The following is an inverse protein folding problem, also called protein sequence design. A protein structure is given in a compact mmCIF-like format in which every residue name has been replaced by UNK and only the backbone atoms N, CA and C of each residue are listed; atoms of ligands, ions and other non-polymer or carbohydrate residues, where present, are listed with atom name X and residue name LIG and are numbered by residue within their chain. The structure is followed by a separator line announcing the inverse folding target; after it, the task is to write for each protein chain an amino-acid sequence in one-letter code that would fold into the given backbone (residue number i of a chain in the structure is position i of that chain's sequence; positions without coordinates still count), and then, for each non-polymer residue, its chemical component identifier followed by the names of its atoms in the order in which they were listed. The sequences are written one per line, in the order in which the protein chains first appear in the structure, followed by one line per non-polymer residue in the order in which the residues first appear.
data_IF_561092571659
#
_entry.id   IF_561092571659
#
_cell.length_a   1.000
_cell.length_b   1.000
_cell.length_c   1.000
_cell.angle_alpha   90.00
_cell.angle_beta   90.00
_cell.angle_gamma   90.00
#
_symmetry.space_group_name_H-M   'P 1'
#
loop_
_entity.id
_entity.type
_entity.pdbx_description
1 polymer ?
#
# COMPACT_ATOMS: atom_id res chain seq x y z
N UNK A 1 18.95 27.53 -46.37
CA UNK A 1 19.59 26.40 -45.60
C UNK A 1 18.20 26.48 -44.75
N UNK A 2 17.91 28.03 -44.33
CA UNK A 2 17.14 28.62 -43.53
C UNK A 2 15.22 27.98 -43.12
N UNK A 3 14.84 27.12 -44.77
CA UNK A 3 14.02 26.64 -44.27
C UNK A 3 13.93 25.38 -43.36
N UNK A 4 14.80 24.25 -43.58
CA UNK A 4 14.95 23.17 -42.43
C UNK A 4 15.33 23.69 -40.72
N UNK A 5 15.80 24.80 -40.74
CA UNK A 5 15.85 25.68 -39.26
C UNK A 5 14.53 26.03 -39.28
N UNK A 6 13.57 26.55 -40.16
CA UNK A 6 12.50 27.18 -39.46
C UNK A 6 11.20 25.84 -39.22
N UNK A 7 11.62 24.98 -39.80
CA UNK A 7 10.73 23.71 -39.74
C UNK A 7 11.13 23.38 -38.10
N UNK A 8 12.28 22.76 -37.95
CA UNK A 8 12.64 22.66 -36.73
C UNK A 8 12.18 22.79 -35.49
N UNK A 9 13.02 24.37 -35.79
CA UNK A 9 11.81 25.78 -34.88
C UNK A 9 10.68 25.58 -34.39
N UNK A 10 9.95 25.45 -35.76
CA UNK A 10 8.17 24.89 -35.30
C UNK A 10 7.77 23.93 -34.88
N UNK A 11 8.63 23.05 -34.89
CA UNK A 11 8.74 21.63 -35.04
C UNK A 11 9.06 21.44 -33.12
N UNK A 12 10.12 21.85 -32.39
CA UNK A 12 10.80 22.45 -31.36
C UNK A 12 9.31 23.02 -30.71
N UNK A 13 8.74 23.81 -30.87
CA UNK A 13 7.72 24.33 -29.53
C UNK A 13 6.06 24.10 -29.60
N UNK A 14 5.87 23.25 -30.88
CA UNK A 14 5.42 22.81 -30.90
C UNK A 14 4.93 21.34 -30.03
N UNK A 15 6.60 20.49 -29.65
CA UNK A 15 6.66 19.71 -28.93
C UNK A 15 6.86 20.02 -27.70
N UNK A 16 7.43 21.03 -27.57
CA UNK A 16 7.40 21.65 -26.09
C UNK A 16 6.45 22.08 -25.63
N UNK A 17 5.23 22.53 -26.18
CA UNK A 17 3.68 22.74 -26.05
C UNK A 17 3.37 21.49 -25.17
N UNK A 18 3.45 20.20 -26.55
CA UNK A 18 2.81 18.79 -26.27
C UNK A 18 3.21 18.15 -24.97
N UNK A 19 4.80 18.08 -24.21
CA UNK A 19 5.45 17.66 -23.50
C UNK A 19 4.82 18.11 -22.34
N UNK A 20 4.96 19.88 -22.45
CA UNK A 20 3.76 20.05 -20.53
C UNK A 20 2.62 20.08 -20.72
N UNK A 21 1.60 19.66 -21.77
CA UNK A 21 0.24 18.97 -21.65
C UNK A 21 0.32 18.08 -21.06
N UNK A 22 0.97 17.01 -21.65
CA UNK A 22 1.56 15.94 -21.04
C UNK A 22 2.22 16.03 -19.69
N UNK A 23 2.68 16.49 -18.78
CA UNK A 23 3.42 16.50 -17.87
C UNK A 23 2.03 17.55 -16.58
N UNK A 24 1.25 18.27 -17.46
CA UNK A 24 0.37 18.69 -16.47
C UNK A 24 -0.66 17.51 -15.77
N UNK A 25 -0.85 16.85 -16.96
CA UNK A 25 -2.17 15.53 -16.82
C UNK A 25 -1.26 14.74 -16.02
N UNK A 26 0.10 14.37 -15.95
CA UNK A 26 0.56 13.32 -15.47
C UNK A 26 0.47 13.79 -13.88
N UNK A 27 0.72 15.04 -13.77
CA UNK A 27 0.34 15.84 -12.23
C UNK A 27 -0.63 15.77 -11.56
N UNK A 28 -1.88 16.13 -12.30
CA UNK A 28 -3.28 15.48 -11.92
C UNK A 28 -3.39 14.44 -11.51
N UNK A 29 -2.88 12.77 -12.08
CA UNK A 29 -3.44 11.76 -12.28
C UNK A 29 -2.18 11.27 -11.10
N UNK A 30 -0.75 12.08 -10.69
CA UNK A 30 0.09 11.54 -9.72
C UNK A 30 -0.69 11.92 -8.58
N UNK A 31 -1.54 13.58 -8.22
CA UNK A 31 -2.16 13.96 -7.25
C UNK A 31 -2.98 13.42 -7.35
N UNK A 32 -4.13 12.74 -8.12
CA UNK A 32 -5.20 12.01 -7.74
C UNK A 32 -4.75 10.65 -7.33
N UNK A 33 -3.95 10.02 -7.51
CA UNK A 33 -3.33 8.38 -7.20
C UNK A 33 -3.12 8.89 -6.02
N UNK A 34 -2.12 9.95 -5.26
CA UNK A 34 -1.67 9.96 -3.85
C UNK A 34 -3.16 10.47 -2.83
N UNK A 35 -4.06 10.87 -3.35
CA UNK A 35 -5.26 10.98 -2.43
C UNK A 35 -5.73 9.15 -2.35
N UNK A 36 -6.01 8.78 -3.08
CA UNK A 36 -6.46 7.23 -3.03
C UNK A 36 -5.21 5.95 -2.22
N UNK A 37 -4.04 6.26 -2.39
CA UNK A 37 -2.88 6.08 -1.55
C UNK A 37 -3.04 6.19 -0.02
N UNK A 38 -3.03 7.58 0.27
CA UNK A 38 -3.69 7.69 1.82
C UNK A 38 -4.89 7.12 2.02
N UNK A 39 -6.28 6.84 0.71
CA UNK A 39 -7.75 6.77 1.31
C UNK A 39 -7.31 5.07 1.66
N UNK A 40 -6.69 4.30 0.69
CA UNK A 40 -6.32 2.73 1.15
C UNK A 40 -5.18 2.53 2.15
N UNK A 41 -4.15 3.42 2.72
CA UNK A 41 -3.49 3.50 3.54
C UNK A 41 -4.19 3.70 4.95
N UNK A 42 -5.61 4.41 5.12
CA UNK A 42 -6.60 4.78 5.99
C UNK A 42 -7.22 3.45 6.30
N UNK A 43 -7.85 2.66 5.03
CA UNK A 43 -8.59 1.19 5.03
C UNK A 43 -7.93 0.45 5.23
N UNK A 44 -6.48 0.08 5.42
CA UNK A 44 -6.06 -0.78 5.42
C UNK A 44 -5.61 -0.88 7.14
N UNK A 45 -5.29 0.62 7.54
CA UNK A 45 -4.79 0.89 9.09
C UNK A 45 -5.71 0.24 10.06
N UNK A 46 -7.67 0.95 9.13
CA UNK A 46 -8.24 0.57 10.63
C UNK A 46 -9.65 -0.31 10.23
N UNK A 47 -9.86 -0.75 8.79
CA UNK A 47 -10.74 -1.30 8.89
C UNK A 47 -10.72 -2.68 8.02
N UNK A 48 -9.61 -2.62 7.44
CA UNK A 48 -9.41 -3.67 6.79
C UNK A 48 -9.21 -5.18 7.97
N UNK A 49 -9.93 -6.31 7.77
CA UNK A 49 -9.15 -7.70 8.34
C UNK A 49 -7.65 -7.66 8.43
N UNK A 50 -7.11 -7.28 7.84
CA UNK A 50 -5.48 -6.94 7.96
C UNK A 50 -4.73 -6.70 8.76
N UNK A 51 -5.93 -5.42 9.90
CA UNK A 51 -5.69 -4.60 11.12
C UNK A 51 -5.66 -5.54 12.12
N UNK A 52 -6.43 -6.73 12.27
CA UNK A 52 -6.53 -7.70 12.99
C UNK A 52 -4.97 -8.29 13.68
N UNK A 53 -4.74 -8.58 12.59
CA UNK A 53 -2.88 -9.63 12.04
C UNK A 53 -1.96 -8.70 13.02
N UNK A 54 -2.15 -7.02 12.34
CA UNK A 54 -1.22 -6.11 13.43
C UNK A 54 -1.60 -6.02 14.33
N UNK A 55 -2.41 -5.81 15.08
CA UNK A 55 -2.86 -6.13 16.72
C UNK A 55 -2.09 -6.57 17.35
N UNK A 56 -2.30 -7.83 16.79
CA UNK A 56 -1.02 -9.35 17.29
C UNK A 56 0.30 -8.43 18.34
N UNK A 57 0.69 -7.65 17.32
CA UNK A 57 2.37 -7.38 17.72
C UNK A 57 3.74 -8.34 16.92
N UNK A 58 2.28 -9.07 16.19
CA UNK A 58 3.64 -10.14 15.03
C UNK A 58 4.30 -9.14 13.89
N UNK A 59 3.28 -7.95 13.74
CA UNK A 59 4.18 -6.76 13.17
C UNK A 59 4.59 -5.49 13.48
N UNK A 60 5.58 -5.26 13.14
CA UNK A 60 6.53 -4.08 13.16
C UNK A 60 5.45 -2.96 12.95
N UNK A 61 5.72 -2.08 13.27
CA UNK A 61 4.89 -0.30 13.21
C UNK A 61 4.79 -0.25 12.04
N UNK A 62 6.17 -0.85 10.90
CA UNK A 62 6.48 -0.09 9.92
C UNK A 62 5.93 -1.35 8.72
N UNK A 63 4.52 -1.26 8.68
CA UNK A 63 4.12 -2.20 7.66
C UNK A 63 3.69 -1.11 6.17
N UNK A 64 4.14 -2.56 5.58
CA UNK A 64 3.70 -1.48 3.83
C UNK A 64 2.70 -0.52 3.69
N UNK A 65 1.34 -0.94 4.28
CA UNK A 65 0.43 0.47 4.03
C UNK A 65 0.85 1.80 4.89
N UNK A 66 1.54 2.15 6.01
CA UNK A 66 2.47 3.04 6.69
C UNK A 66 3.54 3.63 5.66
N UNK A 67 3.87 3.02 4.97
CA UNK A 67 4.96 3.64 4.07
C UNK A 67 4.11 4.10 2.89
N UNK A 68 3.16 3.56 2.50
CA UNK A 68 2.20 3.97 0.85
C UNK A 68 1.48 5.06 1.35
N UNK A 69 1.18 5.55 2.68
CA UNK A 69 0.33 6.59 3.87
C UNK A 69 1.61 7.46 2.94
N UNK A 70 2.70 7.04 3.88
CA UNK A 70 3.70 8.44 3.81
C UNK A 70 4.15 9.34 2.36
N UNK A 71 4.34 7.68 1.50
CA UNK A 71 4.40 8.02 0.63
C UNK A 71 3.60 9.14 -0.60
N UNK A 72 2.21 9.01 0.16
CA UNK A 72 0.83 9.44 -0.92
C UNK A 72 0.50 10.62 -0.16
N UNK A 73 1.00 11.00 1.10
CA UNK A 73 0.95 12.88 1.15
C UNK A 73 2.16 13.36 0.98
N UNK A 74 3.47 12.90 0.74
CA UNK A 74 5.00 13.43 0.50
C UNK A 74 3.91 13.87 -1.28
N UNK A 75 3.03 12.73 -2.25
CA UNK A 75 3.05 12.83 -3.56
C UNK A 75 1.73 13.69 -4.00
N UNK A 76 0.70 13.69 -2.79
CA UNK A 76 -0.02 14.94 -2.89
C UNK A 76 0.48 16.46 -2.80
N UNK A 77 1.28 16.62 -1.78
CA UNK A 77 1.89 17.69 -1.44
C UNK A 77 2.82 18.16 -2.66
N UNK A 78 3.81 17.39 -2.88
CA UNK A 78 4.60 17.90 -4.18
C UNK A 78 3.74 18.11 -5.50
N UNK A 79 2.69 17.09 -6.19
CA UNK A 79 2.06 17.47 -7.17
C UNK A 79 1.38 18.57 -7.17
N UNK A 80 0.54 18.98 -5.98
CA UNK A 80 0.03 20.58 -5.66
C UNK A 80 0.68 21.45 -6.14
N UNK A 81 1.74 21.49 -5.72
CA UNK A 81 3.26 22.28 -6.10
C UNK A 81 3.54 22.55 -7.63
N UNK A 82 3.20 21.07 -8.14
CA UNK A 82 3.58 20.91 -9.04
C UNK A 82 3.08 21.60 -10.53
N UNK A 83 1.67 21.76 -10.44
CA UNK A 83 1.40 22.43 -11.49
C UNK A 83 1.59 24.14 -11.94
N UNK A 84 2.00 24.64 -10.28
CA UNK A 84 2.46 26.33 -10.44
C UNK A 84 3.49 26.07 -11.16
N UNK A 85 4.36 24.95 -10.74
CA UNK A 85 6.22 24.44 -11.44
C UNK A 85 6.49 24.62 -12.71
N UNK A 86 5.61 23.87 -13.41
CA UNK A 86 5.24 23.51 -14.29
C UNK A 86 5.10 24.82 -15.42
N UNK A 87 4.28 26.08 -14.70
CA UNK A 87 3.93 27.16 -15.80
C UNK A 87 5.25 27.91 -15.17
N UNK A 88 5.74 28.03 -14.49
CA UNK A 88 6.89 28.62 -13.90
C UNK A 88 7.88 28.20 -15.11
N UNK A 89 8.62 29.01 -15.71
CA UNK A 89 9.27 28.37 -16.79
C UNK A 89 11.03 28.38 -16.02
N UNK A 90 11.34 28.71 -14.88
CA UNK A 90 12.75 28.31 -14.38
C UNK A 90 13.27 26.59 -14.22
N UNK A 91 14.00 27.01 -15.16
CA UNK A 91 15.20 25.38 -15.05
C UNK A 91 15.34 24.70 -13.41
N UNK A 92 15.69 25.52 -12.47
CA UNK A 92 16.24 25.30 -11.48
C UNK A 92 14.60 24.80 -10.65
N UNK A 93 13.50 24.90 -10.75
CA UNK A 93 12.59 24.86 -10.02
C UNK A 93 11.68 23.50 -10.70
N UNK A 94 11.67 23.46 -12.10
CA UNK A 94 11.92 21.83 -12.53
C UNK A 94 12.70 20.77 -12.47
N UNK A 95 14.15 21.30 -12.14
CA UNK A 95 14.96 20.02 -11.61
C UNK A 95 14.66 19.36 -10.54
N UNK A 96 14.13 20.77 -9.66
CA UNK A 96 13.87 20.10 -8.06
C UNK A 96 12.36 19.23 -8.23
N UNK A 97 11.89 19.57 -8.99
CA UNK A 97 10.62 18.47 -8.62
C UNK A 97 10.68 17.64 -9.72
N UNK A 98 11.69 16.97 -10.52
CA UNK A 98 12.42 15.60 -11.14
C UNK A 98 12.89 14.70 -10.09
N UNK A 99 13.83 15.43 -9.17
CA UNK A 99 14.53 15.17 -8.18
C UNK A 99 13.58 14.30 -7.15
N UNK A 100 12.61 15.22 -7.17
CA UNK A 100 11.79 14.95 -5.57
C UNK A 100 10.68 13.80 -6.33
N UNK A 101 10.17 13.87 -7.78
CA UNK A 101 9.70 13.45 -8.05
C UNK A 101 10.32 11.64 -8.05
N UNK A 102 11.41 11.50 -8.45
CA UNK A 102 12.58 10.12 -8.24
C UNK A 102 12.30 9.97 -7.09
N UNK A 103 12.77 10.76 -6.04
CA UNK A 103 12.72 10.28 -4.69
C UNK A 103 11.39 9.59 -4.14
N UNK A 104 10.11 10.16 -4.91
CA UNK A 104 8.87 9.53 -4.32
C UNK A 104 8.48 8.21 -5.10
N UNK A 105 9.09 8.24 -6.02
CA UNK A 105 9.08 6.55 -7.00
C UNK A 105 10.27 5.68 -6.47
N UNK A 106 11.22 5.88 -5.79
CA UNK A 106 11.70 5.18 -5.08
C UNK A 106 11.29 4.48 -3.90
N UNK A 107 10.38 5.51 -3.08
CA UNK A 107 9.86 5.06 -1.70
C UNK A 107 8.41 4.13 -2.11
N UNK A 108 7.77 4.30 -3.47
CA UNK A 108 7.13 3.46 -3.65
C UNK A 108 7.32 2.39 -4.02
N UNK A 109 8.48 2.55 -4.93
CA UNK A 109 9.16 1.02 -5.67
C UNK A 109 9.52 0.31 -3.58
N UNK A 110 10.08 0.63 -2.92
CA UNK A 110 10.70 -0.22 -1.93
C UNK A 110 9.15 -0.37 -0.74
N UNK A 111 7.87 -0.09 -1.16
CA UNK A 111 7.22 -0.40 -0.52
C UNK A 111 6.05 -1.83 -1.39
N UNK A 112 6.64 -1.32 -2.80
CA UNK A 112 6.27 -2.52 -3.74
C UNK A 112 7.51 -3.48 -3.34
N UNK A 113 7.98 -3.56 -3.38
CA UNK A 113 9.53 -4.52 -3.12
C UNK A 113 9.23 -5.42 -1.26
N UNK A 114 8.70 -4.77 -0.59
CA UNK A 114 8.41 -4.95 0.93
C UNK A 114 7.68 -6.16 1.05
N UNK A 115 6.50 -5.78 0.26
CA UNK A 115 5.77 -7.25 -0.29
C UNK A 115 6.03 -8.27 -0.52
N UNK A 116 7.05 -8.71 -1.01
CA UNK A 116 7.46 -9.62 -1.94
C UNK A 116 8.28 -10.43 -0.81
N UNK A 117 8.72 -9.78 0.11
CA UNK A 117 9.80 -10.39 1.16
C UNK A 117 8.91 -11.01 2.16
N UNK A 118 7.82 -10.25 3.05
CA UNK A 118 7.07 -10.29 4.02
C UNK A 118 5.45 -11.38 3.79
N UNK A 119 4.92 -11.89 2.55
CA UNK A 119 4.15 -12.76 2.84
C UNK A 119 4.39 -14.13 3.20
N UNK A 120 5.39 -14.38 2.87
CA UNK A 120 6.17 -15.96 3.43
C UNK A 120 6.91 -15.82 4.55
N UNK A 121 7.56 -15.07 5.07
CA UNK A 121 8.18 -14.93 6.28
C UNK A 121 7.27 -14.93 7.46
N UNK A 122 5.67 -14.32 7.41
CA UNK A 122 4.44 -13.81 8.33
C UNK A 122 3.93 -15.02 8.85
N UNK A 123 3.59 -15.79 7.66
CA UNK A 123 2.43 -17.33 7.75
C UNK A 123 3.01 -17.98 8.89
N UNK A 124 4.31 -18.68 8.70
CA UNK A 124 4.76 -19.65 10.27
C UNK A 124 4.40 -18.50 11.36
N UNK A 125 4.94 -17.68 11.58
CA UNK A 125 4.77 -16.66 12.98
C UNK A 125 2.87 -16.21 13.54
N UNK A 126 2.42 -16.21 12.61
CA UNK A 126 0.64 -16.13 12.50
C UNK A 126 0.19 -17.82 12.56
N UNK A 127 0.86 -18.55 12.46
CA UNK A 127 0.40 -20.22 12.88
C UNK A 127 0.69 -20.33 14.01
N UNK A 128 2.04 -19.53 14.51
CA UNK A 128 2.56 -20.21 16.21
C UNK A 128 1.89 -19.34 16.92
N UNK A 129 1.61 -18.29 16.64
CA UNK A 129 0.49 -17.13 17.39
C UNK A 129 -0.88 -17.46 17.78
N UNK A 130 -1.32 -18.40 16.45
CA UNK A 130 -2.94 -19.19 16.81
C UNK A 130 -2.97 -20.42 17.58
N UNK A 131 -1.27 -20.95 17.31
CA UNK A 131 -1.17 -22.06 18.24
C UNK A 131 -1.26 -21.82 19.60
N UNK A 132 -0.25 -20.76 19.96
CA UNK A 132 -0.80 -20.50 21.44
C UNK A 132 -1.79 -20.19 22.09
N UNK A 133 -2.63 -19.04 21.11
CA UNK A 133 -3.77 -18.82 21.53
C UNK A 133 -4.63 -20.40 21.93
N UNK A 134 -4.85 -21.17 20.98
CA UNK A 134 -5.59 -22.15 21.22
C UNK A 134 -5.42 -22.81 22.39
N UNK A 135 -3.88 -23.53 22.60
CA UNK A 135 -3.09 -23.87 23.56
C UNK A 135 -3.66 -23.77 24.85
N UNK A 136 -4.15 -22.20 25.31
CA UNK A 136 -4.07 -21.52 26.54
C UNK A 136 -5.47 -21.21 26.46
N UNK A 137 -6.53 -21.34 25.46
CA UNK A 137 -8.06 -21.22 25.67
C UNK A 137 -8.52 -21.78 26.64
N UNK A 138 -9.20 -21.12 27.75
CA UNK A 138 -10.16 -21.33 28.73
C UNK A 138 -11.42 -20.84 28.35
N UNK A 139 -12.45 -22.17 28.46
CA UNK A 139 -13.66 -22.03 27.89
C UNK A 139 -14.75 -21.61 29.61
N UNK A 140 -13.89 -21.81 30.63
CA UNK A 140 -14.46 -20.85 32.17
C UNK A 140 -13.88 -19.54 32.02
N UNK A 141 -13.20 -18.82 31.38
CA UNK A 141 -12.72 -17.76 31.76
C UNK A 141 -12.59 -16.49 30.27
N UNK A 142 -13.99 -16.76 29.69
CA UNK A 142 -14.17 -16.02 28.30
C UNK A 142 -14.01 -14.89 28.43
N UNK A 143 -13.72 -13.65 29.52
CA UNK A 143 -13.65 -12.09 29.48
C UNK A 143 -12.03 -12.13 30.43
N UNK A 144 -11.75 -13.21 31.15
CA UNK A 144 -10.58 -12.63 31.88
C UNK A 144 -9.58 -13.14 31.32
N UNK A 145 -8.79 -13.60 30.36
CA UNK A 145 -7.46 -14.10 29.92
C UNK A 145 -7.92 -12.85 28.33
N UNK A 146 -6.38 -11.95 27.95
CA UNK A 146 -6.50 -11.42 26.97
C UNK A 146 -6.33 -12.04 25.88
N UNK A 147 -6.06 -13.30 25.56
CA UNK A 147 -5.44 -14.31 25.04
C UNK A 147 -6.81 -15.00 24.74
N UNK A 148 -8.24 -15.09 25.17
CA UNK A 148 -9.16 -15.65 25.16
C UNK A 148 -10.11 -14.84 24.24
N UNK A 149 -10.05 -13.74 24.36
CA UNK A 149 -10.81 -12.14 23.92
C UNK A 149 -10.03 -11.99 22.37
N UNK A 150 -9.04 -11.88 22.46
CA UNK A 150 -8.23 -11.95 20.90
C UNK A 150 -8.60 -13.43 20.03
N UNK A 151 -8.47 -14.45 20.83
CA UNK A 151 -9.00 -15.40 19.81
C UNK A 151 -10.85 -15.23 19.80
N UNK A 152 -11.70 -14.69 20.34
CA UNK A 152 -13.03 -15.15 20.17
C UNK A 152 -13.15 -13.81 19.03
N UNK A 153 -12.21 -12.35 19.47
CA UNK A 153 -12.43 -11.39 18.18
C UNK A 153 -12.26 -12.45 16.75
N UNK A 154 -10.99 -12.81 17.19
CA UNK A 154 -10.74 -13.23 15.22
C UNK A 154 -11.47 -13.91 14.89
N UNK A 155 -11.88 -15.30 15.95
CA UNK A 155 -12.85 -16.69 15.34
C UNK A 155 -14.78 -15.67 14.38
N UNK A 156 -14.94 -14.39 15.80
CA UNK A 156 -16.24 -13.61 15.21
C UNK A 156 -15.90 -13.00 13.96
N UNK A 157 -14.58 -12.06 13.71
CA UNK A 157 -14.20 -11.09 12.66
C UNK A 157 -14.07 -12.05 11.73
N UNK A 158 -13.61 -12.71 11.15
CA UNK A 158 -13.29 -14.12 10.50
C UNK A 158 -14.27 -14.83 9.84
N UNK A 159 -14.83 -15.00 10.60
CA UNK A 159 -15.93 -16.34 10.40
C UNK A 159 -15.37 -17.50 10.60
N UNK A 160 -14.09 -17.52 11.77
CA UNK A 160 -13.35 -18.70 11.43
C UNK A 160 -13.31 -19.65 12.67
N UNK A 161 -12.64 -20.60 13.01
CA UNK A 161 -12.40 -21.48 13.86
C UNK A 161 -11.29 -22.31 13.64
N UNK A 162 -10.76 -21.68 14.94
CA UNK A 162 -9.38 -22.88 14.95
C UNK A 162 -7.69 -22.45 14.50
N UNK A 163 -6.69 -23.27 13.97
CA UNK A 163 -5.99 -23.03 13.62
C UNK A 163 -6.35 -23.97 11.77
N UNK A 164 -6.97 -25.28 11.96
CA UNK A 164 -6.99 -25.62 10.91
C UNK A 164 -8.52 -25.95 11.22
N UNK A 165 -8.81 -26.00 12.05
CA UNK A 165 -10.70 -26.22 12.00
C UNK A 165 -10.77 -26.44 13.84
N UNK A 166 -12.03 -26.67 13.95
CA UNK A 166 -12.41 -27.35 15.12
C UNK A 166 -11.96 -28.31 15.79
N UNK A 167 -11.20 -29.21 15.28
CA UNK A 167 -10.76 -30.43 15.59
C UNK A 167 -9.24 -30.05 16.37
N UNK A 168 -8.88 -28.97 16.33
CA UNK A 168 -7.32 -28.32 17.29
C UNK A 168 -8.14 -27.80 18.77
N UNK A 169 -9.56 -27.73 19.32
CA UNK A 169 -9.95 -28.02 19.69
C UNK A 169 -10.18 -29.59 20.43
N UNK A 170 -8.85 -30.18 21.15
CA UNK A 170 -9.56 -31.50 21.61
C UNK A 170 -10.15 -31.73 22.41
N UNK A 171 -11.52 -31.73 22.57
CA UNK A 171 -12.53 -31.96 23.13
C UNK A 171 -12.98 -31.39 24.07
N UNK A 172 -12.53 -29.95 24.06
CA UNK A 172 -13.34 -28.87 24.71
C UNK A 172 -14.49 -28.18 24.43
N UNK A 173 -15.48 -28.85 24.95
CA UNK A 173 -16.99 -28.50 24.42
C UNK A 173 -18.41 -28.27 25.52
N UNK A 174 -18.53 -27.14 25.26
CA UNK A 174 -19.09 -26.16 24.37
C UNK A 174 -17.86 -25.06 23.74
N UNK A 175 -17.52 -24.98 22.72
CA UNK A 175 -16.97 -23.66 22.10
C UNK A 175 -17.89 -22.63 21.76
N UNK A 176 -17.99 -21.87 22.81
CA UNK A 176 -18.95 -20.82 23.00
C UNK A 176 -17.88 -19.68 21.19
N UNK A 177 -17.05 -19.66 21.31
CA UNK A 177 -16.13 -18.92 20.13
C UNK A 177 -16.56 -19.13 19.10
N UNK A 178 -16.74 -20.26 18.49
CA UNK A 178 -16.86 -20.69 17.15
C UNK A 178 -18.65 -20.50 17.14
N UNK A 179 -19.38 -21.14 18.14
CA UNK A 179 -21.08 -20.99 17.78
C UNK A 179 -21.71 -19.85 16.97
N UNK A 180 -22.43 -19.84 16.04
CA UNK A 180 -23.53 -21.48 16.37
C UNK A 180 -23.02 -23.13 15.60
N UNK A 181 -22.53 -22.76 14.34
CA UNK A 181 -22.11 -23.67 13.42
C UNK A 181 -20.45 -23.81 13.27
N UNK A 182 -19.98 -24.60 14.62
CA UNK A 182 -17.83 -24.74 14.20
C UNK A 182 -17.70 -25.62 13.08
N UNK A 183 -18.26 -26.62 13.02
CA UNK A 183 -18.19 -27.73 11.94
C UNK A 183 -18.18 -27.20 10.40
N UNK A 184 -19.13 -25.57 10.24
CA UNK A 184 -19.22 -25.66 8.72
C UNK A 184 -17.87 -24.16 8.94
N UNK A 185 -17.31 -23.67 9.86
CA UNK A 185 -15.70 -22.93 9.54
C UNK A 185 -14.53 -23.14 9.48
N UNK A 186 -13.89 -22.72 8.53
CA UNK A 186 -12.81 -23.09 7.59
C UNK A 186 -11.84 -22.43 8.82
N UNK A 187 -10.94 -23.09 9.09
CA UNK A 187 -9.76 -22.64 9.65
C UNK A 187 -8.65 -21.51 9.82
N UNK A 188 -9.10 -20.55 11.08
CA UNK A 188 -8.45 -18.96 11.01
C UNK A 188 -7.05 -19.22 10.34
N UNK A 189 -6.30 -20.04 10.20
CA UNK A 189 -4.85 -19.42 9.72
C UNK A 189 -5.25 -19.61 8.15
N UNK A 190 -5.95 -19.97 7.20
CA UNK A 190 -6.84 -19.85 5.63
C UNK A 190 -6.98 -18.55 5.32
N UNK A 191 -7.58 -18.41 6.21
CA UNK A 191 -8.52 -17.29 6.02
C UNK A 191 -7.90 -16.06 6.41
N UNK A 192 -6.90 -15.96 7.50
CA UNK A 192 -5.79 -15.04 7.49
C UNK A 192 -4.74 -14.72 6.47
N UNK A 193 -4.52 -15.94 6.08
CA UNK A 193 -3.42 -15.92 5.02
C UNK A 193 -4.17 -15.26 3.78
N UNK A 194 -5.41 -15.36 3.61
CA UNK A 194 -5.95 -15.27 2.17
C UNK A 194 -6.20 -13.52 2.14
N UNK A 195 -6.52 -12.91 3.55
CA UNK A 195 -6.63 -11.75 4.33
C UNK A 195 -5.11 -10.80 4.06
N UNK A 196 -4.04 -11.51 4.36
CA UNK A 196 -2.71 -10.65 4.45
C UNK A 196 -2.52 -10.94 2.91
N UNK A 197 -2.55 -12.10 2.23
CA UNK A 197 -2.17 -12.00 0.53
C UNK A 197 -2.49 -11.03 0.12
N UNK A 198 -4.21 -10.30 0.27
CA UNK A 198 -5.23 -9.64 -0.57
C UNK A 198 -5.06 -8.00 -0.38
N UNK A 199 -4.51 -7.86 1.24
CA UNK A 199 -3.70 -6.47 1.61
C UNK A 199 -2.51 -6.34 0.98
N UNK A 200 -1.35 -7.25 0.98
CA UNK A 200 -0.25 -7.32 0.53
C UNK A 200 -0.30 -7.16 -0.99
N UNK A 201 -1.11 -7.47 -1.94
CA UNK A 201 -1.67 -7.36 -3.32
C UNK A 201 -1.32 -6.11 -3.39
N UNK A 202 -2.75 -5.35 -2.97
CA UNK A 202 -3.13 -3.60 -2.80
C UNK A 202 -1.84 -3.01 -2.44
N UNK A 203 -1.49 -3.33 -1.20
CA UNK A 203 0.39 -2.82 -0.95
C UNK A 203 0.94 -2.60 -2.47
N UNK A 204 1.13 -3.83 -2.86
CA UNK A 204 2.17 -3.75 -4.01
C UNK A 204 1.57 -3.01 -5.19
N UNK A 205 0.58 -3.17 -5.80
CA UNK A 205 0.35 -3.08 -7.00
C UNK A 205 0.04 -1.33 -6.90
N UNK A 206 -0.53 -0.60 -6.04
CA UNK A 206 0.20 0.86 -5.19
C UNK A 206 1.62 0.91 -5.50
N UNK A 207 1.82 0.43 -4.91
CA UNK A 207 3.42 0.65 -5.17
C UNK A 207 4.61 0.67 -6.19
N UNK A 208 4.28 -0.54 -7.30
CA UNK A 208 4.48 -0.72 -8.73
C UNK A 208 3.97 0.23 -9.39
N UNK A 209 2.82 0.72 -9.94
CA UNK A 209 2.22 1.68 -10.13
C UNK A 209 2.56 3.07 -9.96
N UNK A 210 2.60 3.54 -8.91
CA UNK A 210 3.12 4.98 -8.64
C UNK A 210 4.78 4.99 -8.50
N UNK A 211 5.41 3.79 -8.51
CA UNK A 211 6.75 4.00 -9.12
C UNK A 211 6.96 4.59 -10.61
N UNK A 212 6.54 3.54 -10.97
CA UNK A 212 6.47 3.60 -12.97
C UNK A 212 5.77 5.01 -13.35
N UNK A 213 4.55 5.26 -12.62
CA UNK A 213 4.41 7.36 -12.97
C UNK A 213 5.27 7.97 -12.98
N UNK A 214 6.08 8.20 -11.11
CA UNK A 214 7.15 8.93 -11.21
C UNK A 214 8.23 8.56 -12.43
N UNK A 215 8.50 7.70 -12.32
CA UNK A 215 9.64 7.44 -13.52
C UNK A 215 9.18 8.45 -14.62
N UNK A 216 7.68 8.29 -15.30
CA UNK A 216 7.33 9.15 -16.64
C UNK A 216 7.51 10.62 -16.28
N UNK A 217 7.01 10.98 -14.91
CA UNK A 217 6.95 12.37 -14.97
C UNK A 217 8.40 13.14 -14.68
N UNK A 218 8.84 11.91 -14.17
CA UNK A 218 10.50 12.52 -13.99
C UNK A 218 10.89 13.03 -15.28
N UNK A 219 11.16 11.77 -16.27
CA UNK A 219 11.68 12.29 -17.63
C UNK A 219 10.91 13.37 -18.34
N UNK A 220 9.91 13.21 -18.13
CA UNK A 220 8.90 14.54 -18.60
C UNK A 220 9.64 15.93 -17.96
N UNK A 221 9.52 16.31 -16.74
CA UNK A 221 9.90 16.86 -16.08
C UNK A 221 11.82 17.94 -16.69
N UNK A 222 12.68 16.63 -16.95
CA UNK A 222 13.65 16.56 -17.30
C UNK A 222 13.68 17.04 -18.98
N UNK A 223 12.85 16.67 -19.60
CA UNK A 223 12.75 16.80 -21.40
C UNK A 223 12.15 18.21 -21.31
N UNK A 224 11.45 18.63 -20.36
CA UNK A 224 11.09 20.08 -20.28
C UNK A 224 12.06 20.92 -19.89
N UNK A 225 12.98 20.65 -18.94
CA UNK A 225 14.11 21.40 -18.60
C UNK A 225 14.88 21.83 -19.30
N UNK A 226 15.62 20.22 -20.47
CA UNK A 226 16.37 20.92 -21.47
C UNK A 226 15.90 21.93 -22.58
N UNK A 227 14.30 21.79 -22.93
CA UNK A 227 13.74 22.43 -24.03
C UNK A 227 13.81 23.83 -23.32
N UNK A 228 13.75 24.68 -22.45
CA UNK A 228 13.48 25.47 -21.76
C UNK A 228 15.12 26.05 -21.89
N UNK A 229 15.53 26.62 -23.20
CA UNK A 229 16.87 27.34 -23.20
C UNK A 229 16.17 28.63 -22.76
N UNK A 230 17.25 28.99 -22.13
CA UNK A 230 17.35 30.73 -21.19
C UNK A 230 17.55 31.49 -22.86
#
# INVERSE_FOLDING_TARGET
MDGYLCDAWLQSDKANTVSRCVLLALNVVSWILGCLCIGLSIYEFYYSDYHLIRSCDVVRPFTGSFILGVAGTLLVLVHSVGSTRVMKRSKATLCMFSTAALTIGVIFLSAGLWVSNYGDKVVPEIAEMLGELVDKYDETRLLVTDETKLLNMIHFKLNCCGITGVSDFKRQWPLVSCSPNPEQRSGCLKVLKSALQLGLFRVGLCGFTGSVLQGFVAVFAILQTCWNRD
#
